data_IF_088963375603
#
_entry.id   IF_088963375603
#
_cell.length_a   1.000
_cell.length_b   1.000
_cell.length_c   1.000
_cell.angle_alpha   90.00
_cell.angle_beta   90.00
_cell.angle_gamma   90.00
#
_symmetry.space_group_name_H-M   'P 1'
#
loop_
_entity.id
_entity.type
_entity.pdbx_description
1 polymer ?
#
# COMPACT_ATOMS: atom_id res chain seq x y z
N UNK A 1 23.30 -21.30 33.46
CA UNK A 1 23.46 -19.67 33.19
C UNK A 1 22.90 -19.31 31.77
N UNK A 2 21.45 -18.97 31.68
CA UNK A 2 20.81 -18.61 30.38
C UNK A 2 21.19 -17.52 29.82
N UNK A 3 21.74 -17.80 28.11
CA UNK A 3 21.97 -16.40 27.46
C UNK A 3 20.89 -15.02 27.43
N UNK A 4 20.70 -14.00 27.52
CA UNK A 4 19.87 -12.57 27.56
C UNK A 4 19.21 -13.37 26.00
N UNK A 5 19.74 -13.98 25.01
CA UNK A 5 18.55 -14.01 23.86
C UNK A 5 17.93 -15.06 24.50
N UNK A 6 18.36 -16.26 25.06
CA UNK A 6 16.87 -17.13 25.59
C UNK A 6 16.38 -16.85 26.96
N UNK A 7 16.87 -15.73 27.67
CA UNK A 7 15.41 -15.33 28.20
C UNK A 7 14.37 -14.57 27.85
N UNK A 8 15.22 -13.45 26.41
CA UNK A 8 13.85 -12.92 25.73
C UNK A 8 12.91 -13.84 25.00
N UNK A 9 13.52 -14.76 24.33
CA UNK A 9 12.70 -15.36 23.22
C UNK A 9 11.55 -16.18 24.26
N UNK A 10 12.29 -16.87 25.47
CA UNK A 10 11.39 -17.40 26.85
C UNK A 10 10.21 -16.41 26.99
N UNK A 11 10.13 -15.25 27.30
CA UNK A 11 9.36 -13.86 27.28
C UNK A 11 8.40 -13.78 26.15
N UNK A 12 8.45 -13.80 25.17
CA UNK A 12 7.89 -13.76 23.80
C UNK A 12 6.79 -15.06 23.69
N UNK A 13 7.43 -16.03 23.76
CA UNK A 13 6.72 -17.43 23.82
C UNK A 13 5.65 -17.01 25.10
N UNK A 14 6.00 -17.21 26.44
CA UNK A 14 5.14 -17.17 26.81
C UNK A 14 3.76 -15.93 26.91
N UNK A 15 3.73 -14.68 26.26
CA UNK A 15 3.12 -13.91 25.96
C UNK A 15 2.55 -14.36 24.89
N UNK A 16 2.67 -14.88 23.89
CA UNK A 16 1.83 -16.37 22.96
C UNK A 16 1.00 -16.75 23.55
N UNK A 17 1.52 -17.66 24.88
CA UNK A 17 0.76 -18.78 25.61
C UNK A 17 0.08 -18.21 26.22
N UNK A 18 -0.33 -16.73 26.41
CA UNK A 18 -1.15 -16.37 27.87
C UNK A 18 -2.25 -15.56 26.70
N UNK A 19 -2.16 -15.61 25.37
CA UNK A 19 -3.36 -15.25 24.65
C UNK A 19 -4.36 -16.26 23.66
N UNK A 20 -4.73 -16.73 24.92
CA UNK A 20 -5.79 -17.85 24.79
C UNK A 20 -7.30 -17.13 24.64
N UNK A 21 -7.80 -17.18 23.55
CA UNK A 21 -9.24 -16.38 23.49
C UNK A 21 -10.65 -17.49 23.91
N UNK A 22 -11.28 -16.72 25.13
CA UNK A 22 -12.59 -17.38 25.41
C UNK A 22 -13.15 -16.17 24.75
N UNK A 23 -13.76 -16.73 23.90
CA UNK A 23 -15.39 -16.53 23.15
C UNK A 23 -16.26 -15.27 23.53
N UNK A 24 -16.71 -14.66 22.64
CA UNK A 24 -18.33 -13.94 23.11
C UNK A 24 -18.80 -13.33 21.61
N UNK A 25 -19.18 -14.58 21.65
CA UNK A 25 -20.76 -14.16 20.27
C UNK A 25 -20.67 -12.96 19.60
N UNK A 26 -20.58 -13.86 18.19
CA UNK A 26 -21.13 -12.89 16.74
C UNK A 26 -20.43 -12.90 15.52
N UNK A 27 -18.65 -12.75 15.74
CA UNK A 27 -18.02 -12.59 14.46
C UNK A 27 -16.58 -13.45 14.58
N UNK A 28 -17.24 -14.69 14.73
CA UNK A 28 -15.56 -15.56 14.91
C UNK A 28 -15.43 -16.62 14.11
N UNK A 29 -16.18 -16.23 12.57
CA UNK A 29 -16.00 -17.77 12.03
C UNK A 29 -14.79 -17.21 10.64
N UNK A 30 -14.34 -15.65 10.31
CA UNK A 30 -13.26 -15.27 9.29
C UNK A 30 -12.16 -15.30 9.41
N UNK A 31 -12.00 -15.24 10.67
CA UNK A 31 -10.66 -14.52 11.22
C UNK A 31 -9.37 -15.80 10.97
N UNK A 32 -9.59 -16.50 11.11
CA UNK A 32 -8.53 -17.63 11.37
C UNK A 32 -8.23 -18.60 10.41
N UNK A 33 -9.46 -18.79 9.04
CA UNK A 33 -8.74 -19.03 7.84
C UNK A 33 -8.22 -18.06 6.95
N UNK A 34 -8.63 -16.34 7.43
CA UNK A 34 -7.87 -15.49 6.49
C UNK A 34 -6.39 -15.26 7.35
N UNK A 35 -5.82 -15.47 8.19
CA UNK A 35 -4.89 -15.52 9.41
C UNK A 35 -3.57 -16.70 8.56
N UNK A 36 -4.04 -17.97 8.17
CA UNK A 36 -3.24 -18.97 8.06
C UNK A 36 -3.24 -18.86 6.37
N UNK A 37 -4.39 -18.23 5.74
CA UNK A 37 -4.25 -17.86 4.58
C UNK A 37 -3.26 -16.97 4.12
N UNK A 38 -2.71 -15.77 5.09
CA UNK A 38 -2.08 -14.31 4.61
C UNK A 38 -1.19 -14.94 5.04
N UNK A 39 -0.82 -16.53 6.02
CA UNK A 39 0.70 -16.63 5.82
C UNK A 39 0.86 -17.78 4.88
N UNK A 40 0.10 -18.22 4.30
CA UNK A 40 0.54 -19.29 2.94
C UNK A 40 0.59 -18.21 1.94
N UNK A 41 -0.15 -17.16 1.71
CA UNK A 41 -0.04 -16.65 0.60
C UNK A 41 0.24 -15.05 0.76
N UNK A 42 1.98 -15.51 0.80
CA UNK A 42 2.62 -14.02 0.86
C UNK A 42 2.76 -13.64 -1.05
N UNK A 43 1.42 -13.19 -1.35
CA UNK A 43 1.37 -13.06 -2.99
C UNK A 43 1.91 -11.31 -2.63
N UNK A 44 2.99 -11.02 -2.34
CA UNK A 44 3.15 -9.92 -3.03
C UNK A 44 2.84 -8.06 -2.26
N UNK A 45 2.40 -8.45 -1.29
CA UNK A 45 2.50 -6.84 -0.97
C UNK A 45 3.62 -6.09 -0.23
N UNK A 46 4.25 -6.01 -2.15
CA UNK A 46 5.53 -5.00 -2.09
C UNK A 46 5.36 -3.52 -1.32
N UNK A 47 5.72 -3.17 -0.45
CA UNK A 47 6.03 -2.04 0.17
C UNK A 47 6.44 -0.86 -0.78
N UNK A 48 4.73 -0.56 -1.63
CA UNK A 48 5.08 0.32 -2.29
C UNK A 48 4.84 1.71 -1.80
N UNK A 49 6.25 2.36 -2.00
CA UNK A 49 6.73 3.60 -2.10
C UNK A 49 6.51 4.70 -2.79
N UNK A 50 5.17 5.15 -2.05
CA UNK A 50 4.30 5.97 -2.58
C UNK A 50 5.47 7.24 -2.56
N UNK A 51 4.75 7.74 -3.92
CA UNK A 51 5.48 9.91 -3.87
C UNK A 51 5.10 10.67 -3.01
N UNK A 52 5.98 11.38 -2.51
CA UNK A 52 5.32 12.74 -1.78
C UNK A 52 4.56 13.76 -2.93
N UNK A 53 3.49 14.95 -2.30
CA UNK A 53 3.19 15.69 -3.63
C UNK A 53 4.29 16.51 -3.99
N UNK A 54 5.27 16.62 -3.61
CA UNK A 54 6.57 17.37 -4.68
C UNK A 54 7.55 16.19 -5.09
N UNK A 55 7.30 15.25 -5.23
CA UNK A 55 8.29 14.21 -5.94
C UNK A 55 7.40 13.62 -6.86
N UNK A 56 8.71 13.45 -8.25
CA UNK A 56 7.52 12.81 -9.26
C UNK A 56 7.17 11.43 -9.16
N UNK A 57 6.37 11.17 -9.62
CA UNK A 57 5.24 9.74 -9.15
C UNK A 57 4.97 9.21 -10.67
N UNK A 58 6.12 9.30 -11.65
CA UNK A 58 5.95 8.28 -12.71
C UNK A 58 6.16 7.16 -12.55
N UNK A 59 7.33 6.22 -11.42
CA UNK A 59 7.95 5.45 -11.46
C UNK A 59 6.70 4.61 -10.45
N UNK A 60 6.27 5.36 -9.56
CA UNK A 60 5.79 4.90 -8.24
C UNK A 60 3.85 4.63 -8.45
N UNK A 61 3.55 5.09 -9.32
CA UNK A 61 2.36 5.37 -9.73
C UNK A 61 1.09 5.48 -8.98
N UNK A 62 1.64 6.15 -7.02
CA UNK A 62 0.56 6.60 -5.93
C UNK A 62 1.43 7.30 -5.47
N UNK A 63 0.35 8.31 -4.87
CA UNK A 63 0.67 9.48 -4.25
C UNK A 63 0.62 8.78 -2.14
N UNK A 64 1.32 9.65 -1.43
CA UNK A 64 1.89 9.39 0.01
C UNK A 64 0.10 9.60 0.98
N UNK A 65 0.08 10.61 0.40
CA UNK A 65 -1.16 11.23 0.95
C UNK A 65 -2.44 10.91 0.12
N UNK A 66 -3.55 10.35 0.90
CA UNK A 66 -5.08 10.31 0.26
C UNK A 66 -5.23 11.02 -0.05
N UNK A 67 -6.37 11.03 -1.15
CA UNK A 67 -7.13 11.72 -1.84
C UNK A 67 -6.15 11.98 -3.34
N UNK A 68 -5.04 12.29 -3.64
CA UNK A 68 -4.35 12.60 -4.31
C UNK A 68 -3.69 11.21 -5.55
N UNK A 69 -4.02 12.01 -6.59
CA UNK A 69 -3.37 11.00 -7.67
C UNK A 69 -2.31 10.85 -8.30
N UNK A 70 -1.85 10.12 -8.85
CA UNK A 70 -0.60 10.63 -10.06
C UNK A 70 -0.62 10.95 -11.48
N UNK A 71 -0.67 12.28 -11.66
CA UNK A 71 -1.07 12.73 -12.75
C UNK A 71 0.02 13.44 -13.93
N UNK A 72 0.33 12.99 -14.88
CA UNK A 72 0.76 12.92 -16.27
C UNK A 72 0.97 14.39 -16.50
N UNK A 73 2.23 14.99 -16.16
CA UNK A 73 1.93 16.94 -16.23
C UNK A 73 2.61 16.67 -18.34
N UNK A 74 4.09 16.22 -18.21
CA UNK A 74 4.60 16.28 -19.41
C UNK A 74 5.02 15.09 -19.92
N UNK A 75 5.74 14.46 -20.38
CA UNK A 75 6.37 12.55 -20.91
C UNK A 75 7.63 12.67 -19.88
N UNK A 76 7.93 13.21 -19.15
CA UNK A 76 9.03 13.14 -18.34
C UNK A 76 8.60 13.22 -16.63
N UNK A 77 7.41 14.46 -16.51
CA UNK A 77 6.97 13.99 -15.14
C UNK A 77 5.77 14.33 -15.13
N UNK A 78 5.20 13.48 -13.97
CA UNK A 78 3.95 13.29 -12.95
C UNK A 78 4.11 13.87 -11.70
N UNK A 79 2.92 14.23 -11.55
CA UNK A 79 2.81 15.03 -9.84
C UNK A 79 2.05 14.15 -9.48
N UNK A 80 1.83 14.37 -7.76
CA UNK A 80 0.53 14.02 -6.57
C UNK A 80 -0.56 15.32 -6.99
N UNK A 81 -1.79 15.07 -7.56
CA UNK A 81 -2.91 16.00 -7.52
C UNK A 81 -4.07 15.48 -7.50
N UNK A 82 -5.26 15.81 -6.83
CA UNK A 82 -6.52 15.41 -6.07
C UNK A 82 -7.42 15.25 -7.78
N UNK A 83 -7.13 16.04 -8.99
CA UNK A 83 -7.68 16.12 -9.53
C UNK A 83 -6.54 16.87 -11.08
N UNK A 84 -7.02 16.22 -12.23
CA UNK A 84 -6.23 16.70 -13.69
C UNK A 84 -6.63 18.27 -13.70
N UNK A 85 -5.65 19.22 -13.31
CA UNK A 85 -5.34 20.33 -13.52
C UNK A 85 -5.24 20.96 -15.08
N UNK A 86 -6.64 22.08 -15.14
CA UNK A 86 -6.61 21.87 -16.53
C UNK A 86 -5.60 22.91 -17.65
N UNK A 87 -4.23 23.04 -16.91
CA UNK A 87 -2.95 23.62 -16.90
C UNK A 87 -2.18 23.15 -17.92
N UNK A 88 -2.20 21.36 -18.23
CA UNK A 88 -1.91 20.39 -19.02
C UNK A 88 -2.63 20.41 -20.15
N UNK A 89 -2.47 20.82 -21.35
CA UNK A 89 -3.20 20.86 -22.70
C UNK A 89 -2.61 19.74 -23.58
N UNK A 90 -2.16 18.95 -22.92
CA UNK A 90 -1.89 17.68 -23.72
C UNK A 90 -1.76 16.05 -23.16
N UNK A 91 -1.02 16.56 -21.81
CA UNK A 91 -0.65 15.14 -20.94
C UNK A 91 -1.66 15.80 -19.66
N UNK A 92 -2.35 14.74 -19.44
CA UNK A 92 -3.19 14.48 -17.75
C UNK A 92 -3.62 13.12 -17.69
N UNK A 93 -2.77 11.87 -18.52
CA UNK A 93 -3.08 10.54 -18.15
C UNK A 93 -2.65 10.33 -16.48
N UNK A 94 -3.39 9.48 -16.13
CA UNK A 94 -3.68 9.11 -15.06
C UNK A 94 -2.13 7.69 -14.79
N UNK A 95 -1.19 8.17 -13.76
CA UNK A 95 -0.31 6.80 -14.14
C UNK A 95 -0.81 6.25 -12.38
N UNK A 96 -1.17 4.58 -12.67
CA UNK A 96 -1.50 3.57 -11.54
C UNK A 96 -0.14 2.86 -11.26
N UNK A 97 -0.50 2.39 -10.09
CA UNK A 97 0.81 1.64 -9.37
C UNK A 97 1.07 0.33 -10.49
N UNK A 98 2.34 0.19 -10.96
CA UNK A 98 2.88 -0.66 -11.58
C UNK A 98 2.88 -0.61 -13.38
N UNK A 99 2.76 0.24 -13.28
CA UNK A 99 3.14 1.39 -14.35
C UNK A 99 1.97 1.39 -15.36
N UNK A 100 0.54 1.34 -15.15
CA UNK A 100 -0.60 1.20 -15.97
C UNK A 100 -1.15 2.79 -15.86
N UNK A 101 -1.30 3.59 -17.42
CA UNK A 101 -1.80 4.35 -17.66
C UNK A 101 -3.55 4.46 -18.11
N UNK A 102 -3.85 5.07 -17.58
CA UNK A 102 -5.26 5.20 -17.87
C UNK A 102 -5.92 6.94 -18.29
N UNK A 103 -5.79 6.99 -19.58
CA UNK A 103 -6.08 7.61 -20.74
C UNK A 103 -6.96 8.84 -19.97
N UNK A 104 -6.67 10.24 -20.11
CA UNK A 104 -8.27 10.96 -19.85
C UNK A 104 -8.93 11.58 -21.18
N UNK A 105 -10.10 10.82 -20.98
CA UNK A 105 -11.22 11.35 -22.59
C UNK A 105 -10.90 12.57 -22.97
N UNK A 106 -10.44 13.59 -22.81
CA UNK A 106 -9.98 14.84 -23.52
C UNK A 106 -8.27 14.55 -23.85
N UNK A 107 -7.50 13.66 -23.73
CA UNK A 107 -6.27 13.46 -24.14
C UNK A 107 -6.59 12.85 -25.51
N UNK A 108 -7.41 13.77 -26.76
CA UNK A 108 -7.01 13.39 -27.81
C UNK A 108 -5.59 13.16 -28.51
N UNK A 109 -5.20 11.88 -28.61
CA UNK A 109 -3.45 11.80 -29.61
C UNK A 109 -3.87 12.30 -30.45
#
# INVERSE_FOLDING_TARGET
LESRLLRQVKAEVLVLRRMAPLAHAGHASVVIASGVLALLLQGCVKPRHCSDETSNCMKTGCCLKKGLKCYARDEEWASCQESCTHSYTTACDLILPGGKIQRHPTTTR
#
